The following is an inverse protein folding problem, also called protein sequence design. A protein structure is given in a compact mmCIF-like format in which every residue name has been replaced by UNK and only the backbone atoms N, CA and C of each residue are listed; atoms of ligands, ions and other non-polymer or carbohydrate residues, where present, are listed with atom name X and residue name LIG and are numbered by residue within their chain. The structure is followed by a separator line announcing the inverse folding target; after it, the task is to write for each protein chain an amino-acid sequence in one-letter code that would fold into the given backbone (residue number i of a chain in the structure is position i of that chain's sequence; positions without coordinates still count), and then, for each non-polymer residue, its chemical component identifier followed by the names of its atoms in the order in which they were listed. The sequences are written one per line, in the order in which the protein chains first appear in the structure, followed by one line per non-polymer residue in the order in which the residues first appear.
data_IF_781703296511
#
_entry.id   IF_781703296511
#
_cell.length_a   1.000
_cell.length_b   1.000
_cell.length_c   1.000
_cell.angle_alpha   90.00
_cell.angle_beta   90.00
_cell.angle_gamma   90.00
#
_symmetry.space_group_name_H-M   'P 1'
#
loop_
_entity.id
_entity.type
_entity.pdbx_description
1 polymer ?
#
# COMPACT_ATOMS: atom_id res chain seq x y z
N UNK A 1 13.45 16.10 2.79
CA UNK A 1 12.89 16.26 3.93
C UNK A 1 12.03 15.21 4.60
N UNK A 2 11.75 14.30 5.54
CA UNK A 2 10.93 14.06 5.38
C UNK A 2 9.43 14.57 5.69
N UNK A 3 8.79 13.68 4.89
CA UNK A 3 7.49 14.02 4.83
C UNK A 3 6.56 13.13 5.82
N UNK A 4 6.07 13.77 6.51
CA UNK A 4 4.82 12.98 7.41
C UNK A 4 3.75 12.12 6.86
N UNK A 5 3.92 11.32 7.31
CA UNK A 5 3.07 9.87 6.70
C UNK A 5 1.96 9.31 7.12
N UNK A 6 0.88 9.82 7.09
CA UNK A 6 -0.56 9.15 7.36
C UNK A 6 -0.53 7.60 7.84
N UNK A 7 -1.01 7.29 9.01
CA UNK A 7 -1.01 5.94 9.15
C UNK A 7 -2.08 5.60 8.88
N UNK A 8 -2.42 5.34 6.99
CA UNK A 8 -3.22 5.10 6.43
C UNK A 8 -3.79 4.06 6.69
N UNK A 9 -5.24 3.67 6.90
CA UNK A 9 -5.72 2.33 7.46
C UNK A 9 -5.03 1.87 8.76
N UNK A 10 -4.31 2.40 9.45
CA UNK A 10 -3.19 1.71 10.29
C UNK A 10 -4.25 1.56 11.77
N UNK A 11 -4.91 2.93 12.58
CA UNK A 11 -5.11 3.17 13.38
C UNK A 11 -5.65 1.85 13.99
N UNK A 12 -6.75 1.17 13.88
CA UNK A 12 -7.47 0.45 14.73
C UNK A 12 -6.26 -0.87 14.59
N UNK A 13 -5.68 -0.98 13.50
CA UNK A 13 -4.80 -2.50 13.46
C UNK A 13 -3.56 -2.31 14.63
N UNK A 14 -3.00 -0.83 14.42
CA UNK A 14 -1.76 -0.81 15.24
C UNK A 14 -1.99 -1.07 16.43
N UNK A 15 -3.10 -0.72 17.13
CA UNK A 15 -3.54 -0.85 18.79
C UNK A 15 -3.74 -2.68 18.88
N UNK A 16 -3.54 -2.98 18.14
CA UNK A 16 -4.17 -4.71 18.34
C UNK A 16 -2.86 -5.55 18.70
N UNK A 17 -2.35 -4.64 19.74
CA UNK A 17 -1.59 -5.38 20.63
C UNK A 17 -0.70 -6.53 19.82
N UNK A 18 -0.55 -6.19 18.51
CA UNK A 18 0.02 -7.53 18.05
C UNK A 18 1.45 -7.71 18.78
N UNK A 19 1.21 -8.82 19.17
CA UNK A 19 2.46 -9.61 19.65
C UNK A 19 3.51 -10.13 18.67
N UNK A 20 3.04 -10.66 17.53
CA UNK A 20 3.68 -11.08 16.39
C UNK A 20 5.28 -10.42 16.42
N UNK A 21 5.92 -11.07 15.70
CA UNK A 21 7.31 -10.16 16.06
C UNK A 21 7.02 -9.90 14.50
N UNK A 22 8.03 -8.45 14.08
CA UNK A 22 7.90 -7.76 12.87
C UNK A 22 8.75 -8.34 11.94
N UNK A 23 9.66 -9.38 12.76
CA UNK A 23 10.93 -9.94 11.58
C UNK A 23 12.09 -9.27 12.07
N UNK A 24 13.45 -9.60 11.89
CA UNK A 24 14.06 -9.47 11.57
C UNK A 24 14.66 -7.84 10.36
N UNK A 25 15.71 -6.84 10.31
CA UNK A 25 16.15 -6.63 9.17
C UNK A 25 16.44 -7.71 7.99
N UNK A 26 16.89 -8.70 8.05
CA UNK A 26 17.63 -9.52 7.69
C UNK A 26 16.19 -10.43 6.64
N UNK A 27 15.71 -10.86 7.96
CA UNK A 27 14.35 -11.75 7.15
C UNK A 27 13.27 -10.83 6.45
N UNK A 28 12.80 -9.92 6.54
CA UNK A 28 12.11 -9.05 6.18
C UNK A 28 12.45 -8.54 4.98
N UNK A 29 13.89 -8.23 4.97
CA UNK A 29 14.72 -7.72 3.37
C UNK A 29 14.56 -9.63 2.45
N UNK A 30 14.85 -10.14 3.03
CA UNK A 30 14.82 -11.29 2.02
C UNK A 30 13.16 -11.83 1.18
N UNK A 31 12.50 -11.49 2.51
CA UNK A 31 11.15 -12.14 2.12
C UNK A 31 10.77 -11.00 1.23
N UNK A 32 11.05 -9.74 1.47
CA UNK A 32 10.76 -8.51 0.29
C UNK A 32 11.46 -8.51 -1.01
N UNK A 33 12.46 -9.47 -1.14
CA UNK A 33 12.96 -9.24 -2.29
C UNK A 33 12.61 -10.94 -3.30
N UNK A 34 12.17 -11.43 -2.42
CA UNK A 34 11.18 -12.85 -2.50
C UNK A 34 9.94 -12.78 -3.66
N UNK A 35 9.20 -11.73 -2.38
CA UNK A 35 7.78 -10.97 -3.02
C UNK A 35 8.12 -10.29 -4.59
N UNK A 36 8.73 -9.32 -4.15
CA UNK A 36 8.85 -8.70 -5.35
C UNK A 36 9.51 -9.43 -6.58
N UNK A 37 10.72 -10.11 -6.77
CA UNK A 37 10.80 -10.74 -7.69
C UNK A 37 9.70 -11.88 -8.60
N UNK A 38 8.98 -12.62 -7.47
CA UNK A 38 7.44 -13.09 -7.98
C UNK A 38 6.57 -12.46 -8.94
N UNK A 39 6.18 -11.16 -8.06
CA UNK A 39 5.25 -10.29 -8.91
C UNK A 39 6.23 -10.00 -9.97
N UNK A 40 7.31 -9.37 -10.44
CA UNK A 40 7.66 -8.84 -11.56
C UNK A 40 7.82 -9.74 -12.82
N UNK A 41 8.14 -11.27 -12.17
CA UNK A 41 7.64 -12.85 -13.02
C UNK A 41 5.93 -12.10 -13.67
N UNK A 42 4.95 -12.16 -13.06
CA UNK A 42 3.61 -12.20 -13.80
C UNK A 42 3.89 -11.10 -14.89
N UNK A 43 2.82 -11.95 -15.92
CA UNK A 43 2.49 -11.17 -17.45
C UNK A 43 1.83 -9.90 -17.12
N UNK A 44 0.69 -10.40 -16.00
CA UNK A 44 -0.09 -8.82 -15.77
C UNK A 44 0.18 -7.68 -14.87
N UNK A 45 1.78 -7.91 -14.43
CA UNK A 45 2.16 -6.75 -13.65
C UNK A 45 2.99 -5.66 -14.55
N UNK A 46 3.12 -4.50 -13.92
CA UNK A 46 3.76 -3.80 -14.33
C UNK A 46 4.89 -2.97 -13.93
N UNK A 47 5.86 -3.07 -14.40
CA UNK A 47 7.00 -1.95 -13.18
C UNK A 47 7.76 -0.69 -13.53
N UNK A 48 7.19 -0.32 -12.81
CA UNK A 48 7.44 1.62 -12.88
C UNK A 48 9.07 1.97 -12.40
N UNK A 49 9.66 3.16 -13.13
CA UNK A 49 10.89 3.08 -12.78
C UNK A 49 10.97 3.73 -11.17
N UNK A 50 10.41 4.04 -10.58
CA UNK A 50 10.33 4.13 -9.17
C UNK A 50 10.69 3.05 -8.19
N UNK A 51 10.43 1.81 -8.98
CA UNK A 51 10.38 0.21 -8.07
C UNK A 51 8.64 -0.19 -7.91
N UNK A 52 7.91 0.55 -8.00
CA UNK A 52 6.46 0.55 -7.82
C UNK A 52 6.28 -0.66 -8.96
N UNK A 53 5.58 -1.91 -8.18
CA UNK A 53 4.99 -2.47 -9.51
C UNK A 53 3.23 -2.64 -8.77
N UNK A 54 2.93 -2.75 -10.04
CA UNK A 54 1.19 -3.00 -9.97
C UNK A 54 0.30 -3.43 -10.90
N UNK A 55 -0.75 -4.29 -10.74
CA UNK A 55 -1.61 -4.59 -11.91
C UNK A 55 -3.11 -4.20 -11.82
N UNK A 56 -3.64 -4.15 -12.42
CA UNK A 56 -4.76 -3.60 -12.72
C UNK A 56 -6.21 -4.61 -12.90
N UNK A 57 -6.76 -4.80 -11.69
CA UNK A 57 -8.31 -5.79 -11.26
C UNK A 57 -8.81 -5.44 -12.27
N UNK A 58 -9.35 -3.96 -11.89
CA UNK A 58 -10.95 -3.58 -12.84
C UNK A 58 -10.30 -2.09 -12.82
N UNK A 59 -10.69 -1.93 -14.55
CA UNK A 59 -10.48 -0.59 -14.89
C UNK A 59 -11.82 0.21 -14.80
N UNK A 60 -11.37 1.66 -14.53
CA UNK A 60 -12.56 2.47 -14.81
C UNK A 60 -12.00 3.84 -15.66
N UNK A 61 -13.60 4.38 -15.75
CA UNK A 61 -13.16 5.59 -16.75
C UNK A 61 -13.43 6.98 -16.10
N UNK A 62 -13.33 6.70 -15.01
CA UNK A 62 -13.85 8.57 -14.01
C UNK A 62 -12.71 9.08 -14.17
N UNK A 63 -12.71 10.40 -13.24
CA UNK A 63 -11.43 10.91 -13.29
C UNK A 63 -10.51 10.48 -12.84
N UNK A 64 -9.31 11.14 -13.03
CA UNK A 64 -7.76 11.04 -11.77
C UNK A 64 -7.63 11.63 -11.01
N UNK A 65 -7.64 11.18 -9.62
CA UNK A 65 -7.10 12.22 -8.58
C UNK A 65 -5.77 12.86 -8.76
N UNK A 66 -5.83 14.13 -7.96
CA UNK A 66 -4.44 15.01 -8.33
C UNK A 66 -4.20 15.00 -6.75
N UNK A 67 -2.41 15.34 -6.61
CA UNK A 67 -1.80 15.26 -5.33
C UNK A 67 -2.38 15.99 -4.50
N UNK A 68 -3.37 17.29 -4.28
CA UNK A 68 -4.02 17.57 -3.38
C UNK A 68 -5.66 17.28 -3.58
N UNK A 69 -6.24 16.10 -4.24
CA UNK A 69 -7.21 15.95 -3.76
C UNK A 69 -7.30 15.03 -3.21
N UNK A 70 -8.68 14.52 -2.35
CA UNK A 70 -9.09 13.57 -1.25
C UNK A 70 -9.03 11.99 -1.86
N UNK A 71 -8.97 11.25 -1.38
CA UNK A 71 -9.82 9.90 -2.01
C UNK A 71 -10.74 9.30 -1.02
N UNK A 72 -11.72 8.38 -1.09
CA UNK A 72 -12.21 7.18 -0.73
C UNK A 72 -12.11 6.25 -1.11
N UNK A 73 -11.64 5.85 -0.40
CA UNK A 73 -10.91 4.15 -0.63
C UNK A 73 -11.34 3.06 -0.18
N UNK A 74 -11.58 1.89 -0.56
CA UNK A 74 -11.63 0.76 0.12
C UNK A 74 -10.19 -0.05 -0.38
N UNK A 75 -9.48 -0.85 1.05
CA UNK A 75 -7.97 -0.53 1.12
C UNK A 75 -7.95 -2.37 1.70
N UNK A 76 -6.76 -3.42 1.10
CA UNK A 76 -6.17 -4.30 1.90
C UNK A 76 -5.38 -4.59 2.24
N UNK A 77 -4.62 -4.73 3.22
CA UNK A 77 -3.20 -4.30 2.75
C UNK A 77 -2.16 -5.43 3.78
N UNK A 78 -1.46 -5.85 3.03
CA UNK A 78 -0.76 -7.12 3.60
C UNK A 78 0.85 -6.79 3.32
N UNK A 79 1.22 -7.67 4.29
CA UNK A 79 3.11 -7.95 4.30
C UNK A 79 3.41 -8.96 3.63
N UNK A 80 4.66 -8.88 3.57
CA UNK A 80 5.46 -9.90 2.65
C UNK A 80 4.79 -11.34 3.09
N UNK A 81 4.53 -11.80 4.41
CA UNK A 81 4.76 -12.63 5.23
C UNK A 81 2.98 -13.25 5.21
N UNK A 82 2.19 -12.31 4.26
CA UNK A 82 0.84 -12.61 4.29
C UNK A 82 0.04 -11.76 5.27
N UNK A 83 0.78 -11.42 6.19
CA UNK A 83 -0.71 -10.97 7.56
C UNK A 83 -1.20 -9.58 6.65
N UNK A 84 -2.45 -9.43 6.90
CA UNK A 84 -3.20 -8.28 6.62
C UNK A 84 -3.26 -7.69 7.98
N UNK A 85 -2.81 -6.48 7.46
CA UNK A 85 -2.89 -5.04 8.63
C UNK A 85 -4.14 -4.37 8.23
N UNK A 86 -4.85 -4.47 7.31
CA UNK A 86 -5.74 -3.71 7.34
C UNK A 86 -6.83 -4.11 6.00
N UNK A 87 -7.89 -3.94 6.27
CA UNK A 87 -8.84 -4.27 5.25
C UNK A 87 -10.12 -3.80 5.63
N UNK A 88 -10.51 -2.90 4.73
CA UNK A 88 -11.57 -1.95 4.82
C UNK A 88 -13.00 -2.87 3.78
N UNK A 89 -12.36 -3.59 3.07
CA UNK A 89 -13.35 -4.58 2.74
C UNK A 89 -14.25 -5.31 3.24
N UNK A 90 -13.60 -5.87 4.08
CA UNK A 90 -14.35 -6.80 5.04
C UNK A 90 -14.91 -5.79 6.55
N UNK A 91 -14.23 -5.13 6.49
CA UNK A 91 -15.03 -3.63 7.90
C UNK A 91 -16.62 -3.36 7.00
N UNK A 92 -16.58 -3.00 5.77
CA UNK A 92 -17.49 -2.38 5.44
C UNK A 92 -17.29 -0.82 5.58
N UNK A 93 -16.34 -0.28 5.78
CA UNK A 93 -16.16 0.77 6.38
C UNK A 93 -14.72 1.34 5.55
N UNK A 94 -15.20 2.59 4.42
CA UNK A 94 -13.89 2.94 3.52
C UNK A 94 -12.86 4.04 4.36
N UNK A 95 -11.99 4.09 4.03
CA UNK A 95 -10.74 5.04 4.50
C UNK A 95 -10.56 6.68 3.80
N UNK A 96 -10.49 7.55 4.09
CA UNK A 96 -10.53 9.37 3.91
C UNK A 96 -9.05 9.57 3.64
N UNK A 97 -8.81 9.59 2.81
CA UNK A 97 -7.26 11.01 2.86
C UNK A 97 -6.94 11.57 1.85
N UNK A 98 -6.37 12.66 2.24
CA UNK A 98 -5.24 13.34 0.88
C UNK A 98 -4.22 12.48 -0.04
N UNK A 99 -4.21 12.01 -1.35
CA UNK A 99 -3.35 11.48 -1.99
C UNK A 99 -2.15 11.82 -1.36
N UNK A 100 -1.52 13.77 -1.05
CA UNK A 100 -0.50 13.85 -0.73
C UNK A 100 -0.22 13.45 0.84
N UNK A 101 -1.15 12.80 1.07
CA UNK A 101 -1.32 11.97 2.88
C UNK A 101 -0.54 10.48 3.10
N UNK A 102 -0.41 10.16 1.71
CA UNK A 102 -0.37 8.59 1.67
C UNK A 102 1.37 8.31 1.72
N UNK A 103 1.68 7.38 2.17
CA UNK A 103 2.64 6.85 1.52
C UNK A 103 2.92 7.03 0.30
N UNK A 104 4.60 7.14 -0.20
CA UNK A 104 4.81 7.43 -1.59
C UNK A 104 4.35 6.41 -2.46
N UNK A 105 4.44 5.11 -2.54
CA UNK A 105 3.92 4.37 -3.29
C UNK A 105 2.56 4.34 -3.70
N UNK A 106 1.72 4.69 -2.41
CA UNK A 106 0.37 4.55 -2.89
C UNK A 106 0.36 5.98 -3.49
N UNK A 107 1.18 7.09 -3.22
CA UNK A 107 0.69 8.82 -4.01
C UNK A 107 0.99 8.31 -5.30
N UNK A 108 2.35 7.79 -5.66
CA UNK A 108 2.29 6.99 -7.18
C UNK A 108 1.37 6.38 -7.82
N UNK A 109 0.80 5.39 -7.23
CA UNK A 109 -0.57 4.82 -7.75
C UNK A 109 -1.70 5.33 -7.61
N UNK A 110 -1.68 5.74 -6.87
CA UNK A 110 -3.12 6.60 -7.06
C UNK A 110 -3.21 7.33 -8.44
N UNK A 111 -2.43 7.99 -8.20
CA UNK A 111 -2.20 9.13 -10.05
C UNK A 111 -2.51 8.00 -10.83
N UNK A 112 -2.11 6.69 -11.13
CA UNK A 112 -2.45 6.18 -12.44
C UNK A 112 -4.05 5.72 -12.07
N UNK A 113 -4.97 5.72 -11.54
CA UNK A 113 -6.14 5.16 -11.34
C UNK A 113 -7.09 5.96 -11.61
N UNK A 114 -8.52 5.59 -12.22
CA UNK A 114 -9.39 6.42 -12.01
C UNK A 114 -10.22 6.04 -11.16
N UNK A 115 -11.34 7.43 -10.89
CA UNK A 115 -11.97 6.88 -9.93
C UNK A 115 -12.98 5.63 -10.07
N UNK A 116 -13.51 4.73 -9.80
CA UNK A 116 -14.05 3.11 -9.71
C UNK A 116 -12.76 2.36 -9.93
N UNK A 117 -11.54 2.75 -10.35
CA UNK A 117 -10.82 1.68 -10.62
C UNK A 117 -10.12 0.98 -9.20
N UNK A 118 -9.73 -0.68 -9.47
CA UNK A 118 -8.89 -1.10 -8.49
C UNK A 118 -7.94 -2.18 -9.32
N UNK A 119 -6.78 -1.33 -8.50
CA UNK A 119 -5.71 -1.96 -8.41
C UNK A 119 -5.32 -2.80 -7.50
N UNK A 120 -4.13 -3.51 -7.49
CA UNK A 120 -3.24 -4.53 -6.62
C UNK A 120 -1.62 -3.34 -7.15
N UNK A 121 -1.24 -3.31 -6.06
CA UNK A 121 0.22 -2.21 -5.95
C UNK A 121 1.10 -3.14 -4.93
N UNK A 122 2.22 -3.82 -5.47
CA UNK A 122 3.35 -3.86 -4.61
C UNK A 122 4.05 -3.00 -4.54
N UNK A 123 4.60 -2.97 -3.13
CA UNK A 123 5.28 -1.32 -2.75
C UNK A 123 6.33 -2.08 -2.20
N UNK A 124 7.25 -1.71 -2.30
CA UNK A 124 8.84 -1.58 -2.00
C UNK A 124 9.01 -0.75 -0.91
N UNK A 125 9.84 -1.52 0.18
CA UNK A 125 9.89 0.17 1.45
C UNK A 125 10.37 0.97 1.19
N UNK A 126 11.67 1.23 0.30
CA UNK A 126 11.75 2.04 -0.04
C UNK A 126 10.36 3.40 -0.08
N UNK A 127 9.41 2.98 -1.03
CA UNK A 127 8.33 3.36 -1.17
C UNK A 127 7.12 3.83 0.03
N UNK A 128 7.40 3.06 1.11
CA UNK A 128 7.04 2.60 2.05
C UNK A 128 7.21 3.06 3.75
N UNK A 129 7.62 2.39 4.35
CA UNK A 129 7.93 2.63 5.97
C UNK A 129 9.30 2.52 5.60
N UNK A 130 10.38 1.84 4.96
CA UNK A 130 12.16 2.13 4.45
C UNK A 130 12.45 0.31 5.03
N UNK A 131 13.53 1.23 6.11
CA UNK A 131 14.43 0.95 6.89
C UNK A 131 13.63 0.70 8.34
N UNK A 132 12.76 1.80 8.84
CA UNK A 132 12.94 1.80 10.11
C UNK A 132 11.40 1.00 9.96
N UNK A 133 10.67 0.88 9.34
CA UNK A 133 9.22 0.73 9.56
C UNK A 133 8.64 1.66 10.26
N UNK A 134 7.36 1.02 11.28
CA UNK A 134 6.87 2.02 11.61
C UNK A 134 6.93 1.69 13.42
N UNK A 135 6.55 2.53 14.27
CA UNK A 135 6.76 1.44 15.56
C UNK A 135 5.24 0.50 15.63
N UNK A 136 4.31 0.63 15.21
CA UNK A 136 3.15 -0.17 14.97
C UNK A 136 3.58 -1.68 14.02
N UNK A 137 3.09 -2.02 13.35
CA UNK A 137 2.88 -2.87 13.05
C UNK A 137 3.65 -3.82 11.77
N UNK A 138 4.53 -2.55 11.37
CA UNK A 138 5.22 -2.86 9.75
C UNK A 138 6.50 -2.62 10.41
N UNK A 139 7.38 -4.23 10.21
CA UNK A 139 9.10 -4.02 10.58
C UNK A 139 9.88 -3.13 9.47
N UNK A 140 11.26 -3.38 9.98
CA UNK A 140 12.01 -2.80 8.69
C UNK A 140 12.12 -3.41 7.69
N UNK A 141 12.42 -3.10 6.26
CA UNK A 141 12.61 -3.51 5.53
C UNK A 141 11.26 -3.99 4.67
N UNK A 142 9.91 -3.64 4.85
CA UNK A 142 9.13 -4.71 4.82
C UNK A 142 8.25 -4.23 3.51
N UNK A 143 8.06 -4.78 2.52
CA UNK A 143 7.04 -4.92 1.68
C UNK A 143 5.86 -4.69 1.54
N UNK A 144 4.77 -4.03 1.12
CA UNK A 144 3.63 -3.53 1.40
C UNK A 144 2.75 -4.06 0.12
N UNK A 145 1.78 -4.82 0.09
CA UNK A 145 1.20 -5.70 -0.78
C UNK A 145 -0.34 -5.06 -0.38
N UNK A 146 -1.23 -3.86 -1.68
CA UNK A 146 -1.80 -3.40 -0.77
C UNK A 146 -3.19 -3.58 -2.35
N UNK A 147 -4.42 -3.58 -2.18
CA UNK A 147 -5.12 -4.13 -2.86
C UNK A 147 -6.32 -2.34 -2.90
N UNK A 148 -6.62 -1.93 -3.68
CA UNK A 148 -7.38 -0.56 -3.51
C UNK A 148 -8.20 -0.14 -4.84
N UNK A 149 -9.64 0.08 -4.36
CA UNK A 149 -10.09 0.93 -5.22
C UNK A 149 -10.50 2.26 -5.02
N UNK A 150 -10.64 3.18 -5.55
CA UNK A 150 -10.77 4.33 -5.61
C UNK A 150 -12.41 4.14 -5.29
N UNK A 151 -13.45 4.92 -4.55
CA UNK A 151 -14.84 4.46 -4.53
C UNK A 151 -14.98 6.60 -4.92
N UNK A 152 -14.21 7.02 -4.35
CA UNK A 152 -14.57 8.63 -4.98
C UNK A 152 -13.57 9.34 -4.91
N UNK A 153 -13.57 10.76 -5.73
CA UNK A 153 -12.35 11.37 -5.43
C UNK A 153 -13.23 13.19 -4.84
N UNK A 154 -12.51 13.54 -4.20
CA UNK A 154 -13.55 14.60 -3.40
C UNK A 154 -12.59 16.28 -3.51
#
# INVERSE_FOLDING_TARGET
IAKPVVQIGFSGFIMAKRKQSKGSRGSNKNLTEEVLTKFQQRQDVIALSSGLLYRIIEDAEGAQPSMQDRVKVHQRIKLGDGSVIDDTYKKGLPEEYAVSEAIEGLQEGFLLMHEGARYEFVIPPELAWGKRGNSGAIGPNAVMIVDARIIAIE
#
